data_IF_949093480258
#
_entry.id   IF_949093480258
#
_cell.length_a   1.000
_cell.length_b   1.000
_cell.length_c   1.000
_cell.angle_alpha   90.00
_cell.angle_beta   90.00
_cell.angle_gamma   90.00
#
_symmetry.space_group_name_H-M   'P 1'
#
loop_
_entity.id
_entity.type
_entity.pdbx_description
1 polymer ?
#
# COMPACT_ATOMS: atom_id res chain seq x y z
N UNK A 1 -31.67 -26.87 26.62
CA UNK A 1 -30.22 -27.24 25.91
C UNK A 1 -30.10 -26.35 24.72
N UNK A 2 -29.12 -25.67 24.94
CA UNK A 2 -28.76 -24.47 23.72
C UNK A 2 -27.59 -25.47 22.64
N UNK A 3 -28.29 -25.12 21.75
CA UNK A 3 -27.77 -25.88 20.22
C UNK A 3 -26.59 -24.94 19.69
N UNK A 4 -25.07 -25.72 20.12
CA UNK A 4 -23.82 -25.16 19.53
C UNK A 4 -24.08 -25.64 18.18
N UNK A 5 -24.27 -24.53 17.23
CA UNK A 5 -23.81 -24.97 16.16
C UNK A 5 -22.97 -24.23 15.49
N UNK A 6 -21.84 -25.14 15.03
CA UNK A 6 -20.66 -24.52 14.11
C UNK A 6 -20.94 -23.13 13.42
N UNK A 7 -19.79 -22.21 13.54
CA UNK A 7 -19.22 -21.36 12.85
C UNK A 7 -17.87 -21.39 12.47
N UNK A 8 -17.43 -21.72 11.46
CA UNK A 8 -16.35 -22.05 11.24
C UNK A 8 -16.46 -20.50 10.26
N UNK A 9 -15.76 -19.74 10.81
CA UNK A 9 -15.53 -18.37 10.11
C UNK A 9 -14.09 -18.11 9.84
N UNK A 10 -14.03 -18.62 8.26
CA UNK A 10 -12.62 -18.23 8.22
C UNK A 10 -11.90 -17.17 8.37
N UNK A 11 -10.35 -17.28 8.22
CA UNK A 11 -9.69 -16.35 9.03
C UNK A 11 -10.25 -15.15 8.25
N UNK A 12 -10.88 -13.80 8.43
CA UNK A 12 -11.36 -12.89 8.12
C UNK A 12 -9.75 -12.40 7.66
N UNK A 13 -9.09 -12.09 7.12
CA UNK A 13 -8.29 -10.87 6.59
C UNK A 13 -8.39 -9.63 7.14
N UNK A 14 -8.36 -9.46 7.65
CA UNK A 14 -9.14 -7.89 8.48
C UNK A 14 -8.00 -6.87 7.86
N UNK A 15 -8.50 -6.85 6.37
CA UNK A 15 -7.71 -5.86 5.92
C UNK A 15 -8.54 -4.20 5.75
N UNK A 16 -7.38 -3.62 6.98
CA UNK A 16 -8.47 -2.08 7.03
C UNK A 16 -8.39 -1.64 5.75
N UNK A 17 -9.55 -0.50 5.35
CA UNK A 17 -9.58 0.71 4.60
C UNK A 17 -9.13 1.71 5.52
N UNK A 18 -7.81 2.26 5.08
CA UNK A 18 -7.10 3.59 5.86
C UNK A 18 -6.94 4.72 4.73
N UNK A 19 -7.65 5.97 4.82
CA UNK A 19 -7.12 6.87 4.25
C UNK A 19 -5.73 7.06 3.10
N UNK A 20 -5.24 7.44 2.68
CA UNK A 20 -4.01 7.55 2.17
C UNK A 20 -3.42 8.17 3.19
N UNK A 21 -3.90 9.81 3.65
CA UNK A 21 -3.18 10.35 4.45
C UNK A 21 -2.85 10.28 6.30
N UNK A 22 -3.56 8.84 6.75
CA UNK A 22 -3.14 8.19 7.82
C UNK A 22 -2.42 7.11 7.54
N UNK A 23 -2.05 6.47 6.42
CA UNK A 23 -1.21 5.87 6.51
C UNK A 23 0.34 5.82 6.73
N UNK A 24 1.01 5.00 8.45
CA UNK A 24 2.28 5.22 8.46
C UNK A 24 3.09 4.63 7.49
N UNK A 25 4.84 4.46 7.72
CA UNK A 25 5.31 4.47 6.75
C UNK A 25 5.01 3.00 6.84
N UNK A 26 4.88 1.93 8.14
CA UNK A 26 4.93 0.45 7.60
C UNK A 26 3.62 -0.28 7.17
N UNK A 27 2.66 0.98 6.88
CA UNK A 27 1.27 0.69 6.65
C UNK A 27 1.52 0.88 5.41
N UNK A 28 2.10 1.95 4.58
CA UNK A 28 2.31 2.32 3.38
C UNK A 28 3.15 0.83 2.39
N UNK A 29 3.90 0.79 3.32
CA UNK A 29 4.94 -0.22 2.53
C UNK A 29 4.19 -1.74 2.59
N UNK A 30 3.46 -2.18 3.52
CA UNK A 30 2.22 -3.20 3.76
C UNK A 30 1.59 -3.23 2.73
N UNK A 31 1.21 -1.91 2.17
CA UNK A 31 0.16 -1.89 0.73
C UNK A 31 0.88 -2.11 -0.38
N UNK A 32 1.86 -1.67 -0.54
CA UNK A 32 2.26 -1.23 -1.79
C UNK A 32 3.06 -2.59 -1.82
N UNK A 33 3.61 -3.34 -1.29
CA UNK A 33 4.37 -4.98 -1.34
C UNK A 33 3.10 -6.10 -1.66
N UNK A 34 1.49 -5.83 -1.58
CA UNK A 34 0.59 -6.61 -1.53
C UNK A 34 -0.05 -6.24 -3.19
N UNK A 35 0.57 -4.75 -3.42
CA UNK A 35 -0.14 -4.68 -4.93
C UNK A 35 -0.14 -5.41 -5.95
N UNK A 36 -1.42 -5.27 -6.58
CA UNK A 36 -0.96 -5.93 -7.73
C UNK A 36 -0.26 -5.57 -8.48
N UNK A 37 -0.10 -4.70 -8.92
CA UNK A 37 1.25 -3.98 -10.38
C UNK A 37 2.40 -3.89 -9.74
N UNK A 38 3.36 -4.83 -10.13
CA UNK A 38 4.82 -5.08 -10.28
C UNK A 38 5.45 -3.68 -10.33
N UNK A 39 4.79 -2.94 -11.09
CA UNK A 39 5.73 -1.21 -10.75
C UNK A 39 5.78 -0.65 -9.41
N UNK A 40 4.17 -0.60 -8.77
CA UNK A 40 4.16 -0.30 -7.95
C UNK A 40 5.10 -1.20 -6.34
N UNK A 41 4.96 -2.26 -6.71
CA UNK A 41 5.62 -3.27 -5.84
C UNK A 41 7.57 -2.69 -5.83
N UNK A 42 7.80 -2.47 -7.04
CA UNK A 42 8.78 -2.29 -6.94
C UNK A 42 9.61 -0.86 -6.44
N UNK A 43 8.28 0.28 -6.14
CA UNK A 43 8.89 1.66 -6.18
C UNK A 43 8.51 1.53 -4.15
N UNK A 44 8.50 0.42 -3.80
CA UNK A 44 8.39 0.24 -2.19
C UNK A 44 9.90 0.11 -1.68
N UNK A 45 10.70 -0.50 -2.09
CA UNK A 45 12.31 0.09 -1.87
C UNK A 45 12.52 1.25 -1.70
N UNK A 46 12.07 2.17 -2.89
CA UNK A 46 12.35 3.65 -2.89
C UNK A 46 11.71 4.51 -1.99
N UNK A 47 10.80 4.46 -1.64
CA UNK A 47 9.75 5.03 -0.57
C UNK A 47 10.23 4.82 0.75
N UNK A 48 10.59 3.38 0.98
CA UNK A 48 11.48 3.27 2.24
C UNK A 48 12.25 3.67 2.90
N UNK A 49 13.33 4.29 1.28
CA UNK A 49 14.13 4.82 1.68
C UNK A 49 14.18 5.98 2.06
N UNK A 50 13.39 6.62 1.06
CA UNK A 50 13.00 8.15 1.57
C UNK A 50 11.84 7.99 2.93
N UNK A 51 11.71 7.32 3.51
CA UNK A 51 10.67 7.50 4.52
C UNK A 51 9.50 7.79 4.27
N UNK A 52 8.96 7.54 2.89
CA UNK A 52 7.51 8.04 2.59
C UNK A 52 6.43 7.79 3.45
N UNK A 53 5.58 7.93 3.91
CA UNK A 53 4.40 8.25 4.76
C UNK A 53 3.16 8.10 3.77
N UNK A 54 1.92 7.90 4.09
CA UNK A 54 0.77 7.82 2.86
C UNK A 54 0.27 9.53 3.19
N UNK A 55 0.88 9.96 4.22
CA UNK A 55 0.67 11.96 4.51
C UNK A 55 1.15 12.32 2.78
N UNK A 56 3.00 12.13 3.43
CA UNK A 56 4.06 12.90 1.86
C UNK A 56 2.90 12.30 0.20
N UNK A 57 2.99 10.92 0.25
CA UNK A 57 2.26 10.49 -1.02
C UNK A 57 0.74 11.20 -1.25
N UNK A 58 0.22 11.54 -0.32
CA UNK A 58 -0.95 12.35 -0.40
C UNK A 58 -0.69 13.34 -1.10
N UNK A 59 0.36 14.06 -0.50
CA UNK A 59 0.68 15.82 -0.68
C UNK A 59 1.28 15.59 -2.14
N UNK A 60 2.07 14.89 -2.64
CA UNK A 60 2.23 14.70 -4.04
C UNK A 60 1.44 14.66 -4.85
N UNK A 61 0.07 13.59 -4.61
CA UNK A 61 -1.00 13.21 -5.11
C UNK A 61 -1.73 14.84 -5.88
N UNK A 62 -1.55 15.91 -4.80
CA UNK A 62 -2.07 16.67 -4.71
C UNK A 62 -1.82 18.38 -5.57
N UNK A 63 -0.27 17.80 -5.84
CA UNK A 63 0.33 18.86 -6.07
C UNK A 63 0.41 19.15 -7.86
N UNK A 64 0.30 19.75 -8.71
CA UNK A 64 0.26 19.96 -9.94
C UNK A 64 1.64 18.95 -10.52
N UNK A 65 0.81 18.47 -11.89
CA UNK A 65 1.42 17.75 -12.39
C UNK A 65 3.09 18.10 -12.75
N UNK A 66 3.51 19.26 -12.84
CA UNK A 66 5.10 19.45 -13.29
C UNK A 66 5.53 19.43 -11.91
N UNK A 67 5.45 19.57 -11.08
CA UNK A 67 6.10 19.63 -9.65
C UNK A 67 5.35 18.09 -9.07
N UNK A 68 5.02 17.62 -9.35
CA UNK A 68 4.81 16.15 -8.49
C UNK A 68 5.56 15.03 -9.86
N UNK A 69 6.35 15.57 -10.91
CA UNK A 69 6.84 14.89 -11.71
C UNK A 69 8.45 15.31 -11.11
N UNK A 70 8.72 16.25 -10.78
CA UNK A 70 9.95 16.80 -9.99
C UNK A 70 10.35 15.62 -9.10
N UNK A 71 9.19 16.37 -8.10
CA UNK A 71 9.70 15.70 -6.73
C UNK A 71 9.83 13.97 -7.16
N UNK A 72 9.31 13.53 -7.79
CA UNK A 72 9.30 11.65 -8.15
C UNK A 72 10.30 11.38 -8.65
N UNK A 73 11.25 12.47 -9.44
CA UNK A 73 12.59 12.51 -10.41
C UNK A 73 13.41 12.53 -8.95
N UNK A 74 13.03 13.92 -7.81
CA UNK A 74 13.98 13.47 -6.69
C UNK A 74 14.00 12.69 -5.87
N UNK A 75 12.90 11.30 -5.96
CA UNK A 75 12.86 10.59 -5.12
C UNK A 75 13.84 9.68 -5.94
N UNK A 76 14.08 9.48 -7.05
CA UNK A 76 14.90 8.51 -8.16
C UNK A 76 13.94 8.20 -8.98
N UNK A 77 12.91 7.96 -8.76
CA UNK A 77 11.45 7.32 -10.01
C UNK A 77 11.51 8.32 -11.10
N UNK A 78 12.29 7.95 -12.09
CA UNK A 78 13.10 8.64 -13.28
C UNK A 78 12.13 7.67 -14.49
N UNK A 79 11.23 6.74 -14.10
CA UNK A 79 10.73 5.87 -14.62
C UNK A 79 9.67 6.04 -15.43
N UNK A 80 9.22 6.59 -16.48
CA UNK A 80 7.94 7.21 -17.04
C UNK A 80 6.21 6.13 -16.72
N UNK A 81 7.21 4.69 -16.86
CA UNK A 81 5.84 3.73 -16.36
C UNK A 81 5.63 3.77 -14.56
N UNK A 82 6.31 4.17 -14.22
CA UNK A 82 6.50 3.98 -12.20
C UNK A 82 5.76 5.18 -11.87
N UNK A 83 6.37 6.41 -12.97
CA UNK A 83 5.46 7.67 -12.77
C UNK A 83 4.01 7.84 -12.49
N UNK A 84 3.52 6.85 -13.66
CA UNK A 84 2.26 7.11 -14.16
C UNK A 84 1.71 6.15 -13.56
N UNK A 85 2.14 5.04 -12.75
CA UNK A 85 1.66 3.68 -11.81
C UNK A 85 1.32 4.43 -10.64
N UNK A 86 1.96 5.09 -9.82
CA UNK A 86 2.14 5.79 -8.72
C UNK A 86 1.13 7.09 -8.83
N UNK A 87 1.13 7.93 -9.71
CA UNK A 87 0.27 8.77 -10.06
C UNK A 87 -0.99 8.33 -9.89
N UNK A 88 -1.46 6.54 -11.19
CA UNK A 88 -2.46 6.55 -10.58
C UNK A 88 -2.87 5.83 -9.36
N UNK A 89 -2.27 5.20 -8.67
CA UNK A 89 -2.14 4.71 -7.55
C UNK A 89 -2.78 5.22 -6.59
N UNK A 90 -1.89 6.40 -6.62
CA UNK A 90 -2.54 7.65 -5.25
C UNK A 90 -4.04 8.20 -5.71
N UNK A 91 -4.33 8.51 -7.16
CA UNK A 91 -5.32 8.73 -7.47
C UNK A 91 -6.46 7.97 -6.90
N UNK A 92 -5.72 6.51 -7.11
CA UNK A 92 -7.35 5.59 -7.44
C UNK A 92 -7.47 5.13 -5.45
N UNK A 93 -6.29 5.42 -4.49
CA UNK A 93 -6.24 5.63 -2.82
C UNK A 93 -7.07 6.57 -2.44
N UNK A 94 -6.93 7.59 -3.15
CA UNK A 94 -8.08 9.23 -2.95
C UNK A 94 -9.38 9.11 -3.22
N UNK A 95 -9.60 8.18 -4.43
CA UNK A 95 -11.16 8.12 -5.20
C UNK A 95 -11.86 7.34 -4.47
N UNK A 96 -11.32 6.50 -4.02
CA UNK A 96 -11.79 5.10 -3.34
C UNK A 96 -11.98 5.11 -1.78
N UNK A 97 -12.14 6.49 -1.61
CA UNK A 97 -11.93 6.74 0.32
C UNK A 97 -10.63 5.96 0.96
N UNK A 98 -9.60 5.27 0.31
CA UNK A 98 -8.71 5.00 0.87
C UNK A 98 -7.84 3.38 0.51
N UNK A 99 -6.65 3.31 1.39
CA UNK A 99 -6.07 2.07 0.60
C UNK A 99 -6.38 0.87 1.80
N UNK A 100 -6.41 -0.36 1.07
CA UNK A 100 -6.42 -1.59 1.87
C UNK A 100 -4.81 -2.37 2.31
N UNK A 101 -4.93 -1.78 3.53
CA UNK A 101 -3.74 -2.29 4.13
C UNK A 101 -4.14 -3.58 5.20
N UNK A 102 -2.94 -4.49 4.74
CA UNK A 102 -2.91 -6.26 5.38
C UNK A 102 -2.79 -5.63 6.67
N UNK A 103 -2.87 -6.73 7.62
CA UNK A 103 -3.02 -6.71 9.01
C UNK A 103 -1.68 -7.68 9.17
N UNK A 104 -1.06 -6.97 10.32
CA UNK A 104 0.44 -7.32 10.05
C UNK A 104 0.38 -9.04 10.64
N UNK A 105 -0.72 -9.62 10.94
CA UNK A 105 -1.03 -10.80 11.34
C UNK A 105 -0.45 -11.97 10.09
N UNK A 106 -1.38 -11.41 8.96
CA UNK A 106 -1.50 -12.57 7.48
C UNK A 106 0.68 -12.32 7.13
N UNK A 107 1.02 -11.04 7.31
CA UNK A 107 2.42 -11.27 6.86
C UNK A 107 3.15 -12.44 6.69
N UNK A 108 3.02 -12.69 8.51
CA UNK A 108 4.13 -13.46 8.80
C UNK A 108 3.30 -14.75 8.47
N UNK A 109 2.18 -15.85 7.80
CA UNK A 109 1.89 -16.85 7.97
C UNK A 109 2.05 -17.62 6.73
N UNK A 110 2.85 -16.90 5.99
CA UNK A 110 3.09 -17.41 4.27
C UNK A 110 4.54 -18.20 4.39
N UNK A 111 5.29 -17.70 5.07
CA UNK A 111 6.67 -17.59 5.50
C UNK A 111 6.99 -18.74 6.21
N UNK A 112 5.94 -19.83 6.71
CA UNK A 112 6.56 -20.79 7.62
C UNK A 112 5.69 -22.07 7.58
N UNK A 113 4.90 -22.35 5.93
CA UNK A 113 4.66 -23.90 5.54
C UNK A 113 6.04 -24.25 4.65
N UNK A 114 7.00 -23.65 4.16
CA UNK A 114 8.09 -24.32 3.25
C UNK A 114 9.05 -24.63 4.22
N UNK A 115 9.13 -24.96 4.90
CA UNK A 115 10.20 -26.30 5.47
C UNK A 115 9.50 -27.39 6.38
N UNK A 116 9.22 -28.02 5.39
CA UNK A 116 8.51 -29.74 5.70
C UNK A 116 9.76 -30.54 5.89
#
# INVERSE_FOLDING_TARGET
AAAAAAAAAAPEQLSQMKALVQLTRRELMRAIKVDPDDLIRDLAETMDTHKMNGAALADIGQMDKEEMLKDMEHLGITAYGQQRALKRWIKHAMDSGGVRVPSAKVAQTDASMERG
#
